data_IF_216729805609
#
_entry.id   IF_216729805609
#
_cell.length_a   1.000
_cell.length_b   1.000
_cell.length_c   1.000
_cell.angle_alpha   90.00
_cell.angle_beta   90.00
_cell.angle_gamma   90.00
#
_symmetry.space_group_name_H-M   'P 1'
#
loop_
_entity.id
_entity.type
_entity.pdbx_description
1 polymer ?
#
# COMPACT_ATOMS: atom_id res chain seq x y z
N UNK A 1 10.83 7.50 -21.45
CA UNK A 1 10.22 7.48 -20.33
C UNK A 1 9.92 6.19 -19.96
N UNK A 2 10.07 5.83 -18.23
CA UNK A 2 9.55 4.75 -17.72
C UNK A 2 7.63 5.53 -17.22
N UNK A 3 6.63 5.12 -17.48
CA UNK A 3 5.44 5.84 -17.50
C UNK A 3 5.23 5.03 -16.01
N UNK A 4 4.93 6.09 -15.32
CA UNK A 4 4.90 5.69 -13.82
C UNK A 4 3.39 4.78 -13.88
N UNK A 5 3.30 3.65 -13.41
CA UNK A 5 2.29 2.82 -13.39
C UNK A 5 1.44 3.98 -11.92
N UNK A 6 1.01 5.03 -12.40
CA UNK A 6 -0.20 5.77 -11.16
C UNK A 6 -1.57 5.40 -10.71
N UNK A 7 -1.86 3.92 -10.44
CA UNK A 7 -3.00 4.04 -9.39
C UNK A 7 -2.35 2.61 -8.44
N UNK A 8 -2.23 3.79 -7.31
CA UNK A 8 -1.56 2.90 -5.67
C UNK A 8 -2.47 3.62 -4.99
N UNK A 9 -3.75 2.89 -4.47
CA UNK A 9 -4.13 2.43 -3.42
C UNK A 9 -2.80 1.83 -2.21
N UNK A 10 -2.67 2.64 -1.18
CA UNK A 10 -1.64 2.40 -0.15
C UNK A 10 -2.33 1.47 1.09
N UNK A 11 -1.43 0.48 1.24
CA UNK A 11 -1.98 -0.50 2.62
C UNK A 11 -0.28 -0.57 3.17
N UNK A 12 -0.63 0.01 4.25
CA UNK A 12 0.93 -0.16 5.24
C UNK A 12 0.42 -1.24 5.71
N UNK A 13 1.64 -2.10 5.85
CA UNK A 13 1.62 -3.76 6.63
C UNK A 13 2.47 -3.84 7.75
N UNK A 14 1.74 -3.83 8.86
CA UNK A 14 2.19 -4.23 10.16
C UNK A 14 3.52 -3.33 10.89
N UNK A 15 3.81 -2.67 11.76
CA UNK A 15 4.73 -2.61 12.21
C UNK A 15 5.53 -3.16 12.88
N UNK A 16 6.72 -3.81 12.92
CA UNK A 16 7.75 -5.26 12.76
C UNK A 16 8.60 -4.59 13.49
N UNK A 17 9.08 -5.35 14.83
CA UNK A 17 9.78 -5.35 15.79
C UNK A 17 11.92 -5.37 15.11
N UNK A 18 11.67 -6.45 14.22
CA UNK A 18 12.35 -7.16 13.44
C UNK A 18 12.08 -7.28 12.33
N UNK A 19 13.30 -6.93 11.47
CA UNK A 19 13.67 -7.38 9.98
C UNK A 19 13.39 -9.20 9.99
N UNK A 20 12.46 -9.65 9.69
CA UNK A 20 12.35 -10.97 9.79
C UNK A 20 11.34 -11.87 8.86
N UNK A 21 10.91 -12.83 8.33
CA UNK A 21 10.20 -13.39 7.42
C UNK A 21 8.96 -13.50 8.47
N UNK A 22 8.97 -14.10 9.51
CA UNK A 22 7.97 -14.14 10.53
C UNK A 22 6.74 -13.00 11.16
N UNK A 23 8.07 -11.98 11.03
CA UNK A 23 7.42 -10.02 11.70
C UNK A 23 7.04 -9.65 10.08
N UNK A 24 7.87 -9.65 9.10
CA UNK A 24 7.04 -9.07 8.02
C UNK A 24 6.55 -9.83 6.84
N UNK A 25 7.24 -10.39 5.59
CA UNK A 25 6.55 -11.13 4.81
C UNK A 25 5.71 -12.08 5.17
N UNK A 26 5.63 -13.26 6.05
CA UNK A 26 4.60 -14.48 6.56
C UNK A 26 3.29 -13.41 7.10
N UNK A 27 3.29 -12.12 7.51
CA UNK A 27 2.05 -11.53 8.11
C UNK A 27 1.25 -10.97 6.97
N UNK A 28 2.15 -10.31 6.26
CA UNK A 28 2.06 -9.65 4.81
C UNK A 28 0.75 -10.46 3.56
N UNK A 29 1.58 -11.17 3.95
CA UNK A 29 1.26 -12.18 2.82
C UNK A 29 -0.13 -12.61 3.04
N UNK A 30 -0.62 -13.00 4.60
CA UNK A 30 -1.74 -13.78 4.76
C UNK A 30 -2.55 -13.09 4.91
N UNK A 31 -2.09 -12.24 5.37
CA UNK A 31 -3.46 -10.98 5.60
C UNK A 31 -3.74 -10.61 3.71
N UNK A 32 -3.02 -10.60 3.08
CA UNK A 32 -3.53 -9.91 1.56
C UNK A 32 -4.11 -11.23 1.09
N UNK A 33 -3.70 -12.49 1.41
CA UNK A 33 -4.46 -13.71 1.25
C UNK A 33 -6.10 -13.70 1.80
N UNK A 34 -5.90 -13.69 3.03
CA UNK A 34 -7.21 -13.70 3.69
C UNK A 34 -8.20 -12.63 3.05
N UNK A 35 -7.39 -11.80 2.71
CA UNK A 35 -8.56 -9.87 2.50
C UNK A 35 -8.98 -10.60 0.88
N UNK A 36 -8.23 -10.96 0.28
CA UNK A 36 -7.86 -10.95 -1.20
C UNK A 36 -8.38 -12.00 -2.16
N UNK A 37 -8.46 -13.57 -1.70
CA UNK A 37 -8.07 -14.95 -2.49
C UNK A 37 -8.82 -14.84 -3.49
N UNK A 38 -9.96 -14.69 -3.31
CA UNK A 38 -10.91 -14.93 -3.98
C UNK A 38 -10.83 -14.21 -5.23
N UNK A 39 -10.45 -13.02 -5.34
CA UNK A 39 -9.90 -12.00 -6.57
C UNK A 39 -8.73 -12.79 -7.22
N UNK A 40 -7.86 -13.34 -6.90
CA UNK A 40 -6.93 -14.03 -7.73
C UNK A 40 -7.51 -15.39 -7.91
N UNK A 41 -7.58 -15.78 -7.92
CA UNK A 41 -9.13 -17.00 -8.18
C UNK A 41 -9.85 -16.92 -9.40
N UNK A 42 -10.78 -15.85 -9.31
CA UNK A 42 -11.09 -15.32 -10.14
C UNK A 42 -10.43 -14.44 -11.38
N UNK A 43 -9.67 -14.01 -10.94
CA UNK A 43 -8.43 -13.54 -12.03
C UNK A 43 -7.95 -14.71 -12.85
N UNK A 44 -7.63 -15.79 -12.14
CA UNK A 44 -6.69 -16.57 -12.44
C UNK A 44 -7.85 -17.48 -14.20
N UNK A 45 -9.00 -17.31 -13.33
CA UNK A 45 -10.04 -18.37 -14.32
C UNK A 45 -10.17 -17.58 -15.80
N UNK A 46 -10.18 -16.17 -15.23
CA UNK A 46 -9.66 -15.13 -16.47
C UNK A 46 -8.71 -15.42 -17.22
N UNK A 47 -7.79 -16.05 -17.10
CA UNK A 47 -6.46 -16.01 -17.59
C UNK A 47 -5.67 -15.09 -17.34
N UNK A 48 -5.84 -14.60 -16.43
CA UNK A 48 -4.77 -13.44 -15.80
C UNK A 48 -4.28 -13.85 -14.32
N UNK A 49 -3.10 -12.69 -14.04
CA UNK A 49 -2.34 -12.72 -13.13
C UNK A 49 -2.27 -11.58 -12.72
N UNK A 50 -2.09 -11.43 -11.19
CA UNK A 50 -1.59 -10.61 -10.80
C UNK A 50 -0.12 -10.31 -10.63
N UNK A 51 0.95 -9.08 -10.51
CA UNK A 51 2.12 -9.24 -10.30
C UNK A 51 2.66 -8.71 -9.10
N UNK A 52 3.63 -9.44 -8.19
CA UNK A 52 4.17 -8.69 -6.93
C UNK A 52 5.38 -8.26 -7.49
N UNK A 53 5.38 -7.44 -6.98
CA UNK A 53 6.94 -6.73 -7.19
C UNK A 53 7.68 -6.42 -5.93
N UNK A 54 8.64 -6.75 -5.97
CA UNK A 54 9.72 -6.71 -4.33
C UNK A 54 11.15 -6.29 -4.20
N UNK A 55 11.61 -6.17 -3.49
CA UNK A 55 12.87 -5.92 -3.58
C UNK A 55 13.52 -6.70 -3.45
N UNK A 56 15.33 -7.24 -2.86
CA UNK A 56 16.19 -7.97 -3.08
C UNK A 56 16.11 -9.06 -1.94
N UNK A 57 15.20 -9.07 -0.77
CA UNK A 57 15.03 -9.27 0.35
C UNK A 57 14.52 -10.98 0.03
N UNK A 58 15.09 -11.92 0.30
CA UNK A 58 14.99 -13.23 0.44
C UNK A 58 13.21 -13.32 1.22
N UNK A 59 13.38 -12.98 2.10
CA UNK A 59 12.19 -13.03 2.89
C UNK A 59 10.50 -13.12 1.90
N UNK A 60 10.96 -11.95 0.76
CA UNK A 60 9.53 -11.86 0.58
C UNK A 60 9.57 -13.16 -0.87
N UNK A 61 10.59 -13.24 -1.41
CA UNK A 61 10.31 -14.36 -2.41
C UNK A 61 9.99 -15.84 -1.89
N UNK A 62 10.58 -15.89 -0.21
CA UNK A 62 10.37 -17.60 0.58
C UNK A 62 8.44 -16.74 0.72
N UNK A 63 7.70 -15.34 1.20
CA UNK A 63 6.64 -15.69 1.57
C UNK A 63 5.55 -15.59 -0.01
N UNK A 64 5.75 -15.40 -1.12
CA UNK A 64 5.24 -15.29 -2.18
C UNK A 64 4.89 -16.96 -2.40
N UNK A 65 6.13 -17.10 -2.18
CA UNK A 65 6.24 -19.03 -2.53
C UNK A 65 5.29 -19.43 -1.88
N UNK A 66 5.24 -18.95 -0.54
CA UNK A 66 4.21 -19.64 0.17
C UNK A 66 2.80 -19.91 0.38
N UNK A 67 2.48 -18.39 -0.44
CA UNK A 67 1.28 -18.30 -0.61
C UNK A 67 0.42 -17.84 -1.95
N UNK A 68 1.25 -17.75 -2.95
CA UNK A 68 0.65 -17.39 -4.28
C UNK A 68 1.36 -17.74 -5.54
N UNK A 69 2.70 -18.78 -5.05
CA UNK A 69 3.12 -19.34 -5.74
C UNK A 69 2.17 -19.78 -7.31
N UNK A 70 0.56 -20.27 -7.12
CA UNK A 70 -0.10 -21.03 -8.11
C UNK A 70 -1.03 -20.21 -8.86
N UNK A 71 -1.11 -18.33 -8.43
CA UNK A 71 -2.43 -17.16 -8.84
C UNK A 71 -1.79 -16.12 -8.83
N UNK A 72 -0.61 -15.85 -8.72
CA UNK A 72 0.13 -14.33 -8.89
C UNK A 72 1.38 -14.82 -9.48
N UNK A 73 2.37 -13.99 -10.34
CA UNK A 73 3.72 -13.75 -10.58
C UNK A 73 4.67 -12.92 -9.40
N UNK A 74 5.65 -13.42 -9.51
CA UNK A 74 7.07 -12.58 -8.84
C UNK A 74 7.99 -11.59 -10.03
N UNK A 75 8.22 -10.64 -10.08
CA UNK A 75 9.39 -9.50 -9.93
C UNK A 75 9.74 -9.84 -8.95
N UNK A 76 10.91 -10.36 -8.15
CA UNK A 76 11.84 -10.19 -7.82
C UNK A 76 13.10 -9.69 -7.91
N UNK A 77 13.57 -9.05 -6.79
CA UNK A 77 14.57 -7.65 -7.11
C UNK A 77 15.08 -7.08 -7.99
N UNK A 78 13.84 -6.44 -7.77
CA UNK A 78 13.56 -4.87 -8.46
C UNK A 78 14.76 -3.58 -8.21
N UNK A 79 15.80 -3.13 -8.28
CA UNK A 79 16.59 -2.37 -7.76
C UNK A 79 16.04 -1.05 -7.48
N UNK A 80 15.94 -0.73 -6.37
CA UNK A 80 15.38 0.45 -5.69
C UNK A 80 16.52 1.52 -6.72
N UNK A 81 16.29 2.05 -7.52
CA UNK A 81 17.46 2.89 -8.55
C UNK A 81 17.44 4.13 -7.27
N UNK A 82 17.73 3.86 -6.59
CA UNK A 82 17.96 5.68 -5.89
C UNK A 82 19.84 5.65 -5.88
N UNK A 83 20.56 4.90 -6.20
CA UNK A 83 22.09 4.86 -6.40
C UNK A 83 22.52 5.75 -7.68
N UNK A 84 21.55 5.63 -8.26
CA UNK A 84 22.16 5.59 -10.19
C UNK A 84 22.01 7.03 -10.73
N UNK A 85 20.94 7.66 -9.67
CA UNK A 85 20.18 8.77 -10.04
C UNK A 85 20.11 9.53 -9.30
N UNK A 86 20.26 9.18 -8.53
CA UNK A 86 19.82 10.33 -7.19
C UNK A 86 18.24 10.58 -7.10
N UNK A 87 17.59 11.28 -6.38
CA UNK A 87 16.22 11.84 -6.09
C UNK A 87 15.64 12.49 -7.52
N UNK A 88 16.21 13.03 -8.05
CA UNK A 88 16.17 13.55 -9.63
C UNK A 88 14.78 12.57 -10.28
N UNK A 89 15.02 11.46 -10.51
CA UNK A 89 14.28 10.45 -11.03
C UNK A 89 13.02 9.53 -10.40
N UNK A 90 12.74 9.95 -9.23
CA UNK A 90 11.77 8.87 -8.39
C UNK A 90 10.99 8.36 -9.37
N UNK A 91 11.02 7.69 -9.82
CA UNK A 91 10.09 7.13 -10.55
C UNK A 91 9.21 5.40 -9.99
N UNK A 92 9.65 5.33 -8.63
CA UNK A 92 9.56 3.89 -7.90
C UNK A 92 8.47 4.10 -6.91
N UNK A 93 7.79 3.91 -7.08
CA UNK A 93 6.00 4.14 -6.07
C UNK A 93 6.90 3.87 -4.71
N UNK A 94 7.40 3.18 -4.35
CA UNK A 94 7.60 2.45 -2.83
C UNK A 94 8.53 3.41 -2.30
N UNK A 95 9.34 4.25 -3.04
CA UNK A 95 10.17 5.22 -2.04
C UNK A 95 9.33 6.38 -1.74
N UNK A 96 8.74 7.01 -2.80
CA UNK A 96 7.41 8.21 -2.62
C UNK A 96 6.71 7.44 -1.91
N UNK A 97 6.21 6.93 -1.33
CA UNK A 97 5.45 5.82 -0.32
C UNK A 97 5.98 5.98 1.21
N UNK A 98 7.30 5.52 0.50
CA UNK A 98 8.26 5.73 1.98
C UNK A 98 8.70 6.94 2.83
N UNK A 99 7.99 7.69 1.83
CA UNK A 99 8.79 9.68 2.34
C UNK A 99 7.20 9.78 3.34
N UNK A 100 6.00 9.23 3.08
CA UNK A 100 4.69 9.56 3.85
C UNK A 100 5.09 8.59 4.75
N UNK A 101 5.31 7.35 4.82
CA UNK A 101 5.18 6.59 5.92
C UNK A 101 7.08 7.31 6.92
N UNK A 102 7.55 7.99 6.55
CA UNK A 102 8.66 8.77 7.58
C UNK A 102 8.63 9.46 8.10
N UNK A 103 7.04 10.58 7.18
CA UNK A 103 6.53 11.54 7.90
C UNK A 103 5.78 11.30 9.08
N UNK A 104 4.42 10.34 8.58
CA UNK A 104 4.25 9.71 10.20
C UNK A 104 4.79 9.42 11.07
N UNK A 105 6.03 8.84 10.61
CA UNK A 105 6.74 8.05 11.98
C UNK A 105 7.63 9.21 12.45
N UNK A 106 7.77 10.35 11.90
CA UNK A 106 8.40 11.47 12.46
C UNK A 106 7.26 12.27 13.58
N UNK A 107 6.09 12.24 13.02
CA UNK A 107 4.68 12.73 13.82
C UNK A 107 4.46 12.02 14.76
N UNK A 108 5.27 10.72 14.98
CA UNK A 108 4.98 9.58 15.90
C UNK A 108 5.83 9.27 16.94
N UNK A 109 6.83 10.25 16.87
CA UNK A 109 8.00 10.40 17.99
C UNK A 109 7.27 10.43 19.49
N UNK A 110 6.57 10.96 19.59
CA UNK A 110 5.49 10.97 21.00
C UNK A 110 5.16 9.83 21.48
N UNK A 111 5.03 8.73 20.46
CA UNK A 111 4.19 7.17 20.70
C UNK A 111 4.98 6.56 21.72
N UNK A 112 5.08 5.59 23.03
CA UNK A 112 5.67 5.20 23.31
C UNK A 112 5.64 3.61 23.16
N UNK A 113 4.75 2.83 22.29
CA UNK A 113 4.16 1.38 21.88
C UNK A 113 3.91 1.47 20.55
N UNK A 114 3.97 -0.08 20.28
CA UNK A 114 3.71 -0.39 18.71
C UNK A 114 2.83 -0.39 17.91
N UNK A 115 1.84 -0.57 19.01
CA UNK A 115 0.20 -0.70 18.76
C UNK A 115 -0.43 0.71 18.33
N UNK A 116 -0.19 1.81 18.85
CA UNK A 116 -0.48 3.18 18.81
C UNK A 116 0.39 3.86 17.35
N UNK A 117 2.02 3.44 16.91
CA UNK A 117 2.22 3.30 15.76
C UNK A 117 1.38 2.96 14.68
N UNK A 118 1.09 1.26 15.12
CA UNK A 118 0.30 0.96 14.57
C UNK A 118 -1.17 1.46 13.55
N UNK A 119 -1.77 1.63 14.80
CA UNK A 119 -3.18 2.96 14.30
C UNK A 119 -2.68 3.96 13.60
N UNK A 120 -2.20 4.50 13.85
CA UNK A 120 -1.49 6.05 13.21
C UNK A 120 -0.90 5.97 12.13
N UNK A 121 -0.95 4.45 11.40
CA UNK A 121 -0.49 3.99 10.50
C UNK A 121 -1.65 3.95 9.63
N UNK A 122 -2.20 3.40 9.91
CA UNK A 122 -3.55 2.47 9.78
C UNK A 122 -4.90 3.97 9.43
N UNK A 123 -4.70 5.00 10.26
CA UNK A 123 -5.28 6.26 9.99
C UNK A 123 -4.79 6.52 8.89
N UNK A 124 -3.87 6.97 9.17
CA UNK A 124 -2.50 7.55 7.66
C UNK A 124 -2.93 6.91 6.64
N UNK A 125 -3.07 5.80 6.27
CA UNK A 125 -3.63 5.00 5.03
C UNK A 125 -5.03 5.54 4.40
N UNK A 126 -6.03 5.75 5.70
CA UNK A 126 -7.59 5.88 5.38
C UNK A 126 -7.60 7.64 4.44
N UNK A 127 -6.18 8.03 5.23
CA UNK A 127 -6.59 9.63 5.19
C UNK A 127 -5.59 9.45 3.61
N UNK A 128 -4.63 8.86 3.39
CA UNK A 128 -4.70 8.97 2.33
C UNK A 128 -4.99 8.08 0.92
N UNK A 129 -5.56 7.56 1.04
CA UNK A 129 -6.78 6.60 0.08
C UNK A 129 -8.13 7.24 -0.42
N UNK A 130 -8.44 8.03 0.64
CA UNK A 130 -10.01 8.06 0.63
C UNK A 130 -10.23 9.86 1.03
N UNK A 131 -8.88 10.19 1.11
CA UNK A 131 -9.38 11.95 1.81
C UNK A 131 -7.99 13.06 1.13
N UNK A 132 -7.03 12.45 0.76
CA UNK A 132 -5.77 13.00 0.29
C UNK A 132 -6.03 13.49 -1.13
N UNK A 133 -6.68 14.07 -1.74
CA UNK A 133 -6.98 14.03 -3.20
C UNK A 133 -5.50 14.59 -3.48
N UNK A 134 -4.82 14.04 -4.67
CA UNK A 134 -3.24 14.19 -5.21
C UNK A 134 -3.43 14.65 -6.87
N UNK A 135 -2.76 15.29 -7.16
CA UNK A 135 -2.26 15.49 -8.80
C UNK A 135 -1.40 15.33 -9.08
N UNK A 136 -1.60 14.43 -9.95
CA UNK A 136 -0.22 13.25 -11.06
C UNK A 136 0.14 13.92 -12.17
N UNK A 137 0.96 14.05 -12.70
CA UNK A 137 1.44 14.45 -13.45
C UNK A 137 0.62 14.80 -14.83
N UNK A 138 0.22 13.78 -15.21
CA UNK A 138 -0.78 13.50 -16.37
C UNK A 138 -2.57 13.32 -16.22
N UNK A 139 -2.71 14.26 -15.06
CA UNK A 139 -3.89 15.09 -14.66
C UNK A 139 -4.44 15.97 -14.40
N UNK A 140 -5.82 16.06 -15.10
CA UNK A 140 -6.58 17.36 -15.72
C UNK A 140 -7.01 17.82 -13.91
N UNK A 141 -7.77 16.37 -12.62
CA UNK A 141 -8.43 17.03 -11.83
C UNK A 141 -7.69 16.30 -10.88
N UNK A 142 -7.78 17.05 -9.82
CA UNK A 142 -7.27 16.32 -8.08
C UNK A 142 -8.06 15.22 -7.78
N UNK A 143 -7.54 13.92 -7.81
CA UNK A 143 -8.40 13.00 -7.08
C UNK A 143 -7.71 12.03 -5.87
N UNK A 144 -8.66 11.47 -5.29
CA UNK A 144 -7.90 10.06 -4.11
C UNK A 144 -7.28 8.99 -4.62
N UNK A 145 -6.70 8.33 -3.97
CA UNK A 145 -6.51 7.23 -4.72
C UNK A 145 -7.55 6.01 -5.04
N UNK A 146 -8.49 6.08 -4.05
CA UNK A 146 -10.18 5.53 -4.34
C UNK A 146 -10.67 5.73 -5.20
N UNK A 147 -10.56 7.09 -5.69
CA UNK A 147 -11.76 7.86 -6.47
C UNK A 147 -10.74 7.24 -8.01
N UNK A 148 -9.61 6.89 -7.86
CA UNK A 148 -8.66 6.64 -8.78
C UNK A 148 -8.91 4.86 -9.41
N UNK A 149 -9.20 4.33 -8.28
CA UNK A 149 -9.57 3.03 -8.58
C UNK A 149 -11.34 2.36 -8.91
N UNK A 150 -11.60 4.12 -8.79
CA UNK A 150 -13.48 3.89 -8.87
C UNK A 150 -14.06 3.42 -7.95
N UNK A 151 -13.64 3.17 -6.68
CA UNK A 151 -14.73 3.20 -5.18
C UNK A 151 -14.81 4.64 -5.14
N UNK A 152 -16.24 4.04 -4.95
CA UNK A 152 -17.28 5.71 -4.64
C UNK A 152 -17.57 5.52 -3.41
N UNK A 153 -17.13 6.94 -2.26
CA UNK A 153 -17.87 7.48 -1.01
C UNK A 153 -17.69 8.44 -1.22
N UNK A 154 -19.37 8.16 -0.83
CA UNK A 154 -19.69 10.03 -0.60
C UNK A 154 -19.35 10.58 0.52
N UNK A 155 -18.63 11.64 0.50
CA UNK A 155 -18.62 12.11 2.18
C UNK A 155 -18.47 13.41 1.84
N UNK A 156 -19.24 14.35 2.58
CA UNK A 156 -18.94 15.93 2.58
C UNK A 156 -17.96 16.08 2.87
N UNK A 157 -18.16 17.68 1.78
CA UNK A 157 -16.76 18.57 1.80
C UNK A 157 -15.80 18.95 3.40
N UNK A 158 -17.05 19.12 4.27
CA UNK A 158 -16.29 19.46 5.84
C UNK A 158 -16.26 17.71 6.41
N UNK A 159 -15.41 18.07 7.41
CA UNK A 159 -15.33 16.98 8.19
C UNK A 159 -15.27 15.53 7.78
N UNK A 160 -14.84 15.31 6.31
CA UNK A 160 -14.00 14.14 5.74
C UNK A 160 -13.88 12.64 6.12
N UNK A 161 -12.85 12.73 7.18
CA UNK A 161 -12.26 11.76 8.28
C UNK A 161 -13.24 11.40 8.96
N UNK A 162 -14.04 12.56 9.91
CA UNK A 162 -15.04 11.65 10.77
C UNK A 162 -16.15 11.07 10.32
N UNK A 163 -16.80 12.07 9.02
CA UNK A 163 -17.72 10.92 8.39
C UNK A 163 -17.41 9.84 7.97
N UNK A 164 -15.85 9.94 6.92
CA UNK A 164 -15.44 8.55 6.61
C UNK A 164 -15.58 7.26 8.00
N UNK A 165 -15.05 7.46 9.32
CA UNK A 165 -14.98 6.90 10.67
C UNK A 165 -16.67 6.43 10.76
N UNK A 166 -17.29 7.66 10.71
CA UNK A 166 -18.69 6.66 10.94
C UNK A 166 -19.40 6.58 9.85
N UNK A 167 -19.05 6.27 8.46
CA UNK A 167 -19.69 5.25 7.91
C UNK A 167 -19.56 4.18 7.94
N UNK A 168 -17.68 3.90 8.42
CA UNK A 168 -17.69 2.49 8.67
C UNK A 168 -17.62 1.50 9.45
N UNK A 169 -18.21 2.27 11.01
CA UNK A 169 -18.80 2.00 12.42
C UNK A 169 -20.29 2.06 12.29
N UNK A 170 -21.04 2.42 10.89
CA UNK A 170 -22.36 2.76 10.79
C UNK A 170 -23.03 1.66 10.40
N UNK A 171 -22.51 1.13 9.66
CA UNK A 171 -22.61 -0.63 8.58
C UNK A 171 -22.59 -1.56 9.72
N UNK A 172 -21.88 -1.77 11.00
CA UNK A 172 -21.83 -2.56 12.09
C UNK A 172 -23.33 -2.45 13.15
#
# INVERSE_FOLDING_TARGET
MSKDRKRKFRINAFSSKKRSYEQGPKRVYADIKKRCYNQFLEAKEQEKKFNFTTDKLAHYKKGFKKYFRNVATLTFGVPIKCKKHKLKRNNNCIERDHQYSRKLERNSRGHKDIDGISALFDLGDAYYNYIDKQKLAEEKRWRTPAERVKIKIELSERYQLLNLIKKIYAED
#
